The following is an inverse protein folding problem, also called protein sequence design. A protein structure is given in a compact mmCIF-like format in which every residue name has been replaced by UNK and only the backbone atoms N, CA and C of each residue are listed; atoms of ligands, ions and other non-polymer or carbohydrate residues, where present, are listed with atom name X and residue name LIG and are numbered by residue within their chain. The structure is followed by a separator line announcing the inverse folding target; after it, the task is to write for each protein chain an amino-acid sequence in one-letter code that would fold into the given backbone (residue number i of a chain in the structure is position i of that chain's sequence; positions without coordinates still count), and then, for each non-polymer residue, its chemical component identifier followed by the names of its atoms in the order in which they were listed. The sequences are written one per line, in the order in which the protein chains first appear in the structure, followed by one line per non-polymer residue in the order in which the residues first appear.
data_IF_098401798622
#
_entry.id   IF_098401798622
#
_cell.length_a   1.000
_cell.length_b   1.000
_cell.length_c   1.000
_cell.angle_alpha   90.00
_cell.angle_beta   90.00
_cell.angle_gamma   90.00
#
_symmetry.space_group_name_H-M   'P 1'
#
loop_
_entity.id
_entity.type
_entity.pdbx_description
1 polymer ?
#
# COMPACT_ATOMS: atom_id res chain seq x y z
N UNK A 1 5.61 -3.03 9.50
CA UNK A 1 7.27 -3.91 8.78
C UNK A 1 6.90 -4.65 7.85
N UNK A 2 8.01 -4.65 6.32
CA UNK A 2 8.39 -5.09 5.69
C UNK A 2 8.25 -7.08 5.84
N UNK A 3 7.40 -7.42 4.97
CA UNK A 3 7.24 -9.24 4.63
C UNK A 3 8.83 -9.80 3.80
N UNK A 4 9.22 -8.93 3.52
CA UNK A 4 10.59 -9.10 2.97
C UNK A 4 11.99 -9.33 3.76
N UNK A 5 12.68 -10.87 3.30
CA UNK A 5 12.63 -11.72 4.04
C UNK A 5 14.65 -11.09 4.02
N UNK A 6 14.45 -9.76 3.05
CA UNK A 6 16.07 -9.29 3.25
C UNK A 6 16.27 -7.96 4.39
N UNK A 7 14.85 -8.00 4.69
CA UNK A 7 14.78 -6.76 5.97
C UNK A 7 15.56 -7.09 7.51
N UNK A 8 16.46 -6.35 7.70
CA UNK A 8 17.52 -6.50 8.63
C UNK A 8 17.12 -5.42 9.59
N UNK A 9 15.63 -4.95 9.80
CA UNK A 9 15.78 -3.89 10.89
C UNK A 9 15.86 -2.36 10.62
N UNK A 10 16.29 -1.99 9.50
CA UNK A 10 17.18 -0.26 8.81
C UNK A 10 15.89 0.38 9.02
N UNK A 11 15.90 1.68 9.13
CA UNK A 11 15.14 2.55 9.63
C UNK A 11 14.31 2.81 7.65
N UNK A 12 13.03 2.40 8.42
CA UNK A 12 11.98 2.93 7.10
C UNK A 12 10.52 3.12 7.84
N UNK A 13 10.04 3.54 6.68
CA UNK A 13 8.78 4.72 6.56
C UNK A 13 7.58 4.23 6.34
N UNK A 14 6.45 4.69 6.63
CA UNK A 14 5.39 4.57 6.43
C UNK A 14 4.81 6.23 6.88
N UNK A 15 4.60 6.64 5.29
CA UNK A 15 3.63 7.57 4.72
C UNK A 15 2.25 7.93 4.68
N UNK A 16 1.22 8.80 5.26
CA UNK A 16 0.19 8.52 5.06
C UNK A 16 -0.58 9.70 4.95
N UNK A 17 -1.65 10.09 3.81
CA UNK A 17 -1.75 11.48 4.08
C UNK A 17 -3.08 11.77 5.09
N UNK A 18 -3.94 12.94 4.44
CA UNK A 18 -4.73 13.05 5.50
C UNK A 18 -6.35 13.00 4.36
N UNK A 19 -7.58 12.45 5.27
CA UNK A 19 -8.92 12.32 5.04
C UNK A 19 -9.38 11.02 4.49
N UNK A 20 -7.64 9.81 5.00
CA UNK A 20 -7.89 8.34 4.22
C UNK A 20 -9.09 7.78 5.50
N UNK A 21 -9.86 6.68 4.61
CA UNK A 21 -10.70 6.21 5.39
C UNK A 21 -9.83 4.69 5.45
N UNK A 22 -9.29 3.82 6.48
CA UNK A 22 -8.76 2.92 6.54
C UNK A 22 -9.68 1.85 7.67
N UNK A 23 -10.28 0.82 6.74
CA UNK A 23 -10.85 -0.26 7.15
C UNK A 23 -10.34 -1.43 8.27
N UNK A 24 -11.28 -2.30 8.65
CA UNK A 24 -10.84 -3.26 9.63
C UNK A 24 -9.76 -4.29 9.13
N UNK A 25 -8.61 -4.61 10.00
CA UNK A 25 -7.93 -5.65 9.53
C UNK A 25 -7.31 -5.18 7.91
N UNK A 26 -6.99 -3.80 7.72
CA UNK A 26 -6.13 -3.37 6.83
C UNK A 26 -4.39 -3.42 7.08
N UNK A 27 -3.84 -3.96 6.01
CA UNK A 27 -1.69 -4.09 6.49
C UNK A 27 -1.41 -3.32 5.49
N UNK A 28 -0.41 -2.53 6.04
CA UNK A 28 0.16 -1.52 5.17
C UNK A 28 1.54 -1.55 6.09
N UNK A 29 2.79 -1.85 5.06
CA UNK A 29 3.90 -2.33 5.67
C UNK A 29 4.81 -0.89 5.19
N UNK A 30 5.66 -0.72 6.00
CA UNK A 30 6.85 -0.05 5.25
C UNK A 30 7.37 -0.14 4.47
N UNK A 31 8.27 0.99 3.90
CA UNK A 31 9.28 0.33 2.86
C UNK A 31 10.21 -0.60 2.99
N UNK A 32 11.27 -0.74 2.18
CA UNK A 32 12.39 -1.55 1.97
C UNK A 32 13.66 -0.21 1.98
N UNK A 33 15.10 -0.93 2.29
CA UNK A 33 15.98 0.17 2.21
C UNK A 33 16.61 -0.60 0.80
N UNK A 34 16.54 -1.53 0.13
CA UNK A 34 16.29 -1.62 -1.01
C UNK A 34 15.90 -0.64 -2.17
N UNK A 35 15.15 -0.06 -1.81
CA UNK A 35 14.54 0.76 -2.41
C UNK A 35 14.57 2.47 -2.01
N UNK A 36 12.79 2.61 -2.27
CA UNK A 36 12.79 4.05 -1.54
C UNK A 36 12.52 4.22 -0.19
N UNK A 37 12.65 3.38 0.35
CA UNK A 37 12.90 2.78 1.75
C UNK A 37 10.97 3.42 2.34
N UNK A 38 10.45 3.63 1.66
CA UNK A 38 8.93 4.21 2.24
C UNK A 38 7.61 3.66 1.55
N UNK A 39 7.05 3.05 2.25
CA UNK A 39 5.37 3.02 1.22
C UNK A 39 4.41 4.73 1.72
N UNK A 40 3.88 5.16 0.45
CA UNK A 40 3.43 6.21 0.55
C UNK A 40 1.52 5.78 0.34
N UNK A 41 0.55 6.53 1.45
CA UNK A 41 -0.37 6.47 0.42
C UNK A 41 -0.79 8.17 0.55
N UNK A 42 -1.19 9.01 -0.05
CA UNK A 42 -1.90 9.90 -0.42
C UNK A 42 -3.37 10.20 0.58
N UNK A 43 -3.54 11.33 -0.13
CA UNK A 43 -5.29 11.84 0.61
C UNK A 43 -6.39 11.19 0.41
N UNK A 44 -7.32 11.18 1.08
CA UNK A 44 -9.02 11.04 0.64
C UNK A 44 -8.77 9.45 0.16
N UNK A 45 -8.71 8.46 0.58
CA UNK A 45 -8.61 7.23 -0.03
C UNK A 45 -9.23 6.32 0.86
N UNK A 46 -10.28 5.24 0.10
CA UNK A 46 -11.12 4.44 0.83
C UNK A 46 -10.74 3.12 0.86
N UNK A 47 -9.81 2.46 1.75
CA UNK A 47 -9.11 1.17 1.96
C UNK A 47 -9.91 0.21 2.83
N UNK A 48 -10.72 -0.54 2.30
CA UNK A 48 -11.73 -1.04 2.64
C UNK A 48 -11.18 -2.15 3.02
N UNK A 49 -11.70 -3.54 4.14
CA UNK A 49 -11.33 -4.76 5.18
C UNK A 49 -10.78 -5.66 4.08
N UNK A 50 -9.41 -6.25 4.86
CA UNK A 50 -9.05 -7.19 4.53
C UNK A 50 -7.72 -6.60 3.35
N UNK A 51 -7.49 -5.86 3.28
CA UNK A 51 -7.00 -4.96 2.06
C UNK A 51 -4.92 -5.10 2.53
N UNK A 52 -4.55 -5.82 1.74
CA UNK A 52 -2.63 -5.33 1.95
C UNK A 52 -2.21 -4.86 1.06
N UNK A 53 -1.29 -3.82 1.46
CA UNK A 53 -0.11 -2.98 0.61
C UNK A 53 0.84 -3.55 1.21
N UNK A 54 1.91 -3.97 0.36
CA UNK A 54 2.78 -4.09 0.55
C UNK A 54 4.00 -3.07 0.71
N UNK A 55 5.16 -3.49 0.81
CA UNK A 55 6.08 -2.60 0.91
C UNK A 55 6.67 -1.56 -0.64
N UNK A 56 6.93 -0.64 -0.27
CA UNK A 56 7.15 0.44 -1.22
C UNK A 56 6.51 0.96 -2.24
N UNK A 57 4.96 0.28 -2.08
CA UNK A 57 4.03 0.59 -3.09
C UNK A 57 3.62 1.89 -2.17
N UNK A 58 3.12 3.19 -3.72
CA UNK A 58 2.80 4.26 -4.20
C UNK A 58 1.31 4.19 -4.24
N UNK A 59 0.43 4.88 -3.84
CA UNK A 59 -0.82 5.15 -3.74
C UNK A 59 -1.35 6.23 -3.84
N UNK A 60 -2.00 6.86 -5.06
CA UNK A 60 -2.40 8.59 -4.90
C UNK A 60 -3.39 8.56 -4.32
N UNK A 61 -4.28 9.30 -4.76
CA UNK A 61 -5.19 10.16 -3.91
C UNK A 61 -6.66 9.60 -4.74
N UNK A 62 -8.03 10.16 -3.71
CA UNK A 62 -8.96 9.47 -3.74
C UNK A 62 -9.02 8.17 -4.48
N UNK A 63 -8.57 7.42 -4.48
CA UNK A 63 -8.43 5.82 -4.67
C UNK A 63 -9.85 5.34 -3.87
N UNK A 64 -10.21 4.37 -4.32
CA UNK A 64 -11.05 2.84 -3.74
C UNK A 64 -10.52 1.90 -4.21
N UNK A 65 -10.29 1.28 -2.97
CA UNK A 65 -9.31 0.18 -2.31
C UNK A 65 -10.39 -0.92 -1.92
N UNK A 66 -10.97 -1.76 -2.81
CA UNK A 66 -12.41 -2.42 -2.13
C UNK A 66 -11.43 -3.89 -1.67
N UNK A 67 -12.27 -4.22 -0.52
CA UNK A 67 -12.34 -5.73 0.30
C UNK A 67 -11.19 -6.50 -0.50
N UNK A 68 -10.64 -6.94 0.33
CA UNK A 68 -9.35 -8.28 0.45
C UNK A 68 -8.22 -8.08 -0.98
N UNK A 69 -8.43 -6.56 -1.44
CA UNK A 69 -7.23 -6.27 -2.51
C UNK A 69 -5.57 -6.91 -1.88
N UNK A 70 -5.20 -7.23 -2.37
CA UNK A 70 -3.46 -7.84 -2.06
C UNK A 70 -2.61 -7.00 -3.35
N UNK A 71 -2.18 -6.31 -2.39
CA UNK A 71 -1.04 -5.41 -3.59
C UNK A 71 0.42 -6.13 -3.41
N UNK A 72 1.04 -6.44 -4.25
CA UNK A 72 2.68 -7.15 -3.94
C UNK A 72 3.74 -5.89 -4.33
N UNK A 73 4.60 -6.14 -3.46
CA UNK A 73 5.82 -4.65 -3.11
C UNK A 73 5.85 -3.94 -4.55
N UNK A 74 5.86 -2.52 -3.98
CA UNK A 74 6.56 -1.76 -5.49
C UNK A 74 5.61 -1.14 -6.61
N UNK A 75 4.10 -1.40 -5.84
CA UNK A 75 2.88 -1.41 -6.97
C UNK A 75 2.55 -0.04 -7.20
N UNK A 76 2.38 1.25 -7.57
CA UNK A 76 1.71 2.55 -8.43
C UNK A 76 0.75 2.28 -8.56
N UNK A 77 -0.41 3.09 -7.66
CA UNK A 77 -1.81 2.92 -7.98
C UNK A 77 -1.90 4.91 -7.91
N UNK A 78 -2.34 5.24 -9.41
CA UNK A 78 -2.24 6.28 -9.04
C UNK A 78 -3.63 6.80 -8.46
N UNK A 79 -3.80 8.32 -9.35
CA UNK A 79 -5.42 9.16 -8.43
C UNK A 79 -6.64 8.92 -9.06
N UNK A 80 -7.54 8.89 -8.20
CA UNK A 80 -9.03 8.01 -8.87
C UNK A 80 -9.14 6.86 -8.98
N UNK A 81 -7.99 5.99 -9.21
CA UNK A 81 -7.87 4.39 -9.46
C UNK A 81 -9.36 3.85 -8.33
N UNK A 82 -10.05 2.80 -8.84
CA UNK A 82 -10.99 1.70 -8.34
C UNK A 82 -10.14 0.38 -8.45
N UNK A 83 -9.67 0.06 -7.43
CA UNK A 83 -9.31 -1.41 -7.51
C UNK A 83 -10.92 -2.37 -7.07
N UNK A 84 -11.60 -2.94 -7.43
CA UNK A 84 -12.38 -3.92 -7.34
C UNK A 84 -12.24 -5.15 -6.27
N UNK A 85 -13.11 -5.99 -5.56
CA UNK A 85 -12.56 -6.29 -4.25
C UNK A 85 -12.07 -7.76 -4.88
N UNK A 86 -11.39 -8.61 -4.10
CA UNK A 86 -10.37 -9.85 -4.21
C UNK A 86 -9.24 -9.53 -5.81
N UNK A 87 -8.86 -7.69 -6.04
CA UNK A 87 -7.74 -8.06 -6.97
C UNK A 87 -6.10 -7.86 -6.51
N UNK A 88 -5.53 -8.87 -6.93
CA UNK A 88 -4.58 -9.09 -6.83
C UNK A 88 -3.50 -8.24 -7.74
N UNK A 89 -2.48 -7.31 -7.45
CA UNK A 89 -1.48 -6.71 -8.29
C UNK A 89 0.07 -7.67 -7.83
N UNK A 90 0.25 -8.17 -8.91
CA UNK A 90 1.67 -8.61 -8.73
C UNK A 90 2.71 -7.69 -8.46
N UNK A 91 4.03 -7.70 -7.45
CA UNK A 91 5.27 -7.27 -7.57
C UNK A 91 5.92 -6.36 -8.79
N UNK A 92 5.94 -5.16 -8.81
CA UNK A 92 6.28 -3.69 -9.67
C UNK A 92 4.84 -3.94 -11.48
N UNK A 93 4.09 -4.46 -10.97
CA UNK A 93 2.50 -4.08 -11.43
C UNK A 93 2.08 -2.50 -11.00
N UNK A 94 1.27 -2.25 -11.92
CA UNK A 94 0.41 -0.51 -12.44
C UNK A 94 -0.44 -0.72 -12.23
#
# INVERSE_FOLDING_TARGET
MPQDKKYAGEPTRLEIGDGNMVREYVTINTGTVQDVGVTRVGNDNWIMAYTHIAHDCQIGNHTIIANSVQLGGHVHIGDWAILGGLTAVHQFGS
#
